data_IF_149368625158
#
_entry.id   IF_149368625158
#
_cell.length_a   1.000
_cell.length_b   1.000
_cell.length_c   1.000
_cell.angle_alpha   90.00
_cell.angle_beta   90.00
_cell.angle_gamma   90.00
#
_symmetry.space_group_name_H-M   'P 1'
#
loop_
_entity.id
_entity.type
_entity.pdbx_description
1 polymer ?
#
# COMPACT_ATOMS: atom_id res chain seq x y z
N UNK A 1 -4.45 23.98 0.96
CA UNK A 1 -3.49 24.58 2.33
C UNK A 1 -4.74 23.87 3.56
N UNK A 2 -4.86 22.97 4.30
CA UNK A 2 -4.86 22.61 5.52
C UNK A 2 -4.39 21.23 5.69
N UNK A 3 -3.50 22.36 6.88
CA UNK A 3 -2.62 21.28 7.81
C UNK A 3 -3.06 21.26 8.90
N UNK A 4 -3.01 19.65 8.90
CA UNK A 4 -3.92 18.88 10.25
C UNK A 4 -2.25 18.89 10.86
N UNK A 5 -1.83 19.84 11.86
CA UNK A 5 -0.36 19.90 12.75
C UNK A 5 -0.78 19.70 13.54
N UNK A 6 -0.26 18.35 14.51
CA UNK A 6 -0.56 18.22 15.67
C UNK A 6 -0.11 18.87 16.06
N UNK A 7 -0.31 18.79 17.86
CA UNK A 7 -0.36 19.71 19.14
C UNK A 7 1.21 19.87 19.64
N UNK A 8 2.69 18.83 19.07
CA UNK A 8 3.76 19.00 18.90
C UNK A 8 4.77 19.90 17.95
N UNK A 9 3.89 20.46 16.98
CA UNK A 9 4.78 21.22 15.99
C UNK A 9 5.32 20.85 14.54
N UNK A 10 5.48 19.54 14.89
CA UNK A 10 5.91 18.31 14.27
C UNK A 10 4.82 18.32 12.86
N UNK A 11 5.17 18.45 11.87
CA UNK A 11 4.77 18.21 10.33
C UNK A 11 5.19 16.77 10.44
N UNK A 12 4.68 15.50 10.74
CA UNK A 12 4.84 14.38 10.38
C UNK A 12 5.15 14.23 9.03
N UNK A 13 4.77 14.63 7.94
CA UNK A 13 4.83 14.65 6.50
C UNK A 13 6.63 14.87 6.56
N UNK A 14 7.13 15.38 7.37
CA UNK A 14 8.68 15.68 7.07
C UNK A 14 9.66 14.32 7.37
N UNK A 15 9.63 13.84 8.20
CA UNK A 15 10.22 12.30 8.25
C UNK A 15 10.89 11.41 7.21
N UNK A 16 9.91 11.59 6.38
CA UNK A 16 10.34 10.40 5.10
C UNK A 16 10.33 11.06 3.78
N UNK A 17 10.19 12.44 3.58
CA UNK A 17 10.53 13.52 2.49
C UNK A 17 11.94 13.30 2.34
N UNK A 18 12.54 13.06 3.20
CA UNK A 18 14.32 13.27 2.53
C UNK A 18 14.76 12.23 1.48
N UNK A 19 14.17 10.84 1.56
CA UNK A 19 14.49 10.22 1.20
C UNK A 19 14.21 9.76 -0.37
N UNK A 20 13.11 10.62 -0.66
CA UNK A 20 12.45 10.49 -2.34
C UNK A 20 12.22 11.67 -2.63
N UNK A 21 13.50 12.33 -3.62
CA UNK A 21 12.72 13.51 -3.64
C UNK A 21 12.83 13.60 -5.30
N UNK A 22 13.05 12.52 -6.38
CA UNK A 22 12.81 12.32 -8.04
C UNK A 22 11.46 11.84 -8.51
N UNK A 23 9.84 12.18 -7.80
CA UNK A 23 9.30 11.46 -8.40
C UNK A 23 7.82 13.07 -8.32
N UNK A 24 7.85 13.28 -9.43
CA UNK A 24 7.09 15.02 -9.45
C UNK A 24 5.61 14.91 -8.57
N UNK A 25 5.36 13.28 -7.84
CA UNK A 25 3.76 13.45 -6.60
C UNK A 25 4.69 13.55 -5.52
N UNK A 26 3.83 13.91 -4.45
CA UNK A 26 4.26 13.72 -2.71
C UNK A 26 4.14 12.71 -2.60
N UNK A 27 4.89 11.40 -2.37
CA UNK A 27 4.57 10.23 -2.06
C UNK A 27 3.83 9.88 -0.64
N UNK A 28 3.37 11.20 0.20
CA UNK A 28 1.99 10.91 1.00
C UNK A 28 0.68 11.60 0.40
N UNK A 29 0.81 11.70 -0.68
CA UNK A 29 -0.53 12.34 -1.18
C UNK A 29 -1.01 10.92 -2.06
N UNK A 30 -0.25 10.18 -2.53
CA UNK A 30 -0.40 8.79 -3.43
C UNK A 30 -1.21 8.03 -2.35
N UNK A 31 -0.08 7.67 -1.59
CA UNK A 31 -0.12 7.12 0.25
C UNK A 31 -1.89 7.47 0.59
N UNK A 32 -1.79 8.59 0.48
CA UNK A 32 -2.84 8.83 1.08
C UNK A 32 -4.69 8.80 -0.02
N UNK A 33 -3.82 8.79 -1.21
CA UNK A 33 -4.86 8.77 -2.27
C UNK A 33 -5.85 7.21 -2.33
N UNK A 34 -4.35 6.59 -2.55
CA UNK A 34 -4.99 4.87 -2.97
C UNK A 34 -5.74 4.29 -1.29
N UNK A 35 -7.13 4.15 -1.74
CA UNK A 35 -8.17 3.48 -0.73
C UNK A 35 -7.52 2.27 -0.55
N UNK A 36 -7.73 1.03 -1.96
CA UNK A 36 -7.64 0.05 -2.26
C UNK A 36 -6.77 -0.56 -3.15
N UNK A 37 -5.81 -1.68 -2.59
CA UNK A 37 -5.37 -2.28 -3.04
C UNK A 37 -5.17 -3.45 -3.80
N UNK A 38 -4.54 -3.92 -5.02
CA UNK A 38 -4.55 -5.16 -5.51
C UNK A 38 -3.10 -5.87 -5.51
N UNK A 39 -3.43 -6.78 -4.96
CA UNK A 39 -1.85 -7.56 -5.15
C UNK A 39 -2.19 -8.94 -5.53
N UNK A 40 -0.83 -9.47 -6.84
CA UNK A 40 -0.79 -10.13 -7.03
C UNK A 40 0.63 -10.96 -6.56
N UNK A 41 0.48 -11.85 -6.50
CA UNK A 41 1.81 -12.81 -5.71
C UNK A 41 2.36 -13.57 -6.82
N UNK A 42 3.48 -13.76 -7.65
CA UNK A 42 4.03 -14.46 -8.53
C UNK A 42 5.90 -14.89 -6.51
N UNK A 43 5.77 -16.31 -7.28
CA UNK A 43 6.82 -17.10 -6.31
C UNK A 43 7.84 -16.16 -5.67
N UNK A 44 8.62 -14.61 -5.72
CA UNK A 44 9.10 -13.61 -5.78
C UNK A 44 9.08 -12.39 -5.36
N UNK A 45 8.03 -12.03 -6.19
CA UNK A 45 7.46 -10.91 -6.44
C UNK A 45 6.33 -10.52 -6.62
N UNK A 46 6.01 -9.38 -5.98
CA UNK A 46 5.09 -9.16 -5.87
C UNK A 46 4.21 -7.43 -6.69
N UNK A 47 3.26 -7.47 -7.55
CA UNK A 47 2.63 -6.59 -8.14
C UNK A 47 1.45 -5.89 -7.35
N UNK A 48 1.41 -4.53 -7.44
CA UNK A 48 0.71 -4.26 -6.39
C UNK A 48 0.16 -3.00 -6.93
N UNK A 49 -1.15 -3.27 -7.29
CA UNK A 49 -1.76 -1.79 -8.02
C UNK A 49 -2.68 -1.07 -6.56
N UNK A 50 -2.23 0.52 -6.86
CA UNK A 50 -3.44 1.24 -5.61
C UNK A 50 -4.33 1.64 -6.54
N UNK A 51 -5.37 2.20 -6.21
CA UNK A 51 -6.31 2.58 -6.97
C UNK A 51 -7.24 3.70 -5.97
N UNK A 52 -7.37 5.08 -6.25
CA UNK A 52 -8.07 5.98 -5.42
C UNK A 52 -9.41 5.82 -5.32
N UNK A 53 -10.19 6.76 -4.68
CA UNK A 53 -11.93 6.34 -4.78
C UNK A 53 -12.65 6.90 -5.84
N UNK A 54 -12.08 7.46 -7.03
CA UNK A 54 -12.62 7.02 -8.07
C UNK A 54 -12.09 6.10 -9.64
N UNK A 55 -11.35 5.25 -8.20
CA UNK A 55 -10.61 4.15 -9.37
C UNK A 55 -9.85 4.56 -10.06
N UNK A 56 -8.96 5.90 -10.22
CA UNK A 56 -7.86 5.65 -11.03
C UNK A 56 -6.50 4.99 -10.30
N UNK A 57 -5.95 4.57 -11.43
CA UNK A 57 -4.34 3.73 -10.97
C UNK A 57 -3.47 4.91 -10.38
N UNK A 58 -3.06 4.87 -8.81
CA UNK A 58 -2.45 6.14 -8.74
C UNK A 58 -1.11 5.45 -7.85
N UNK A 59 -1.50 3.74 -7.89
CA UNK A 59 0.11 3.20 -7.55
C UNK A 59 -0.35 2.23 -8.52
N UNK A 60 1.52 1.85 -9.41
CA UNK A 60 1.62 0.72 -9.83
C UNK A 60 3.19 0.05 -9.53
N UNK A 61 3.60 -0.98 -8.77
CA UNK A 61 4.77 -1.41 -8.53
C UNK A 61 5.12 -2.64 -8.38
N UNK A 62 5.94 -2.80 -8.62
CA UNK A 62 6.79 -4.75 -8.26
C UNK A 62 7.68 -4.49 -7.42
N UNK A 63 7.18 -5.01 -6.04
CA UNK A 63 8.22 -5.19 -4.91
C UNK A 63 8.54 -6.69 -4.94
N UNK A 64 9.65 -6.96 -4.14
CA UNK A 64 9.82 -8.29 -3.66
C UNK A 64 9.76 -8.43 -1.63
N UNK A 65 9.34 -9.46 -1.51
CA UNK A 65 8.52 -9.59 -0.15
C UNK A 65 9.10 -8.38 0.82
N UNK A 66 10.58 -8.08 1.23
CA UNK A 66 10.83 -7.12 1.93
C UNK A 66 10.80 -5.93 1.90
N UNK A 67 10.27 -5.31 0.61
CA UNK A 67 10.11 -3.90 0.30
C UNK A 67 8.27 -4.00 0.35
N UNK A 68 7.46 -5.29 0.51
CA UNK A 68 5.80 -5.47 0.64
C UNK A 68 5.65 -4.96 1.92
N UNK A 69 6.28 -5.34 2.75
CA UNK A 69 6.26 -5.40 4.12
C UNK A 69 6.56 -3.56 4.73
N UNK A 70 7.44 -3.48 3.96
CA UNK A 70 8.03 -2.34 4.34
C UNK A 70 7.32 -0.47 3.82
N UNK A 71 6.40 -1.16 2.52
CA UNK A 71 5.29 -0.52 1.88
C UNK A 71 4.10 -0.32 2.82
N UNK A 72 3.72 -1.27 3.27
CA UNK A 72 2.11 -1.18 4.16
C UNK A 72 3.17 -1.25 5.72
N UNK A 73 3.98 -1.24 5.94
CA UNK A 73 4.02 -0.57 7.68
C UNK A 73 4.46 0.71 7.55
N UNK A 74 4.50 1.51 6.43
CA UNK A 74 4.39 2.94 6.32
C UNK A 74 3.02 3.64 5.75
N UNK A 75 2.26 2.96 5.52
CA UNK A 75 0.89 3.18 4.69
C UNK A 75 -0.35 3.16 5.99
N UNK A 76 -1.09 4.31 5.65
CA UNK A 76 -2.68 4.24 6.60
C UNK A 76 -3.16 2.80 6.61
N UNK A 77 -3.79 2.38 7.65
CA UNK A 77 -5.03 1.10 7.62
C UNK A 77 -5.56 1.20 5.91
N UNK A 78 -5.75 0.16 4.94
CA UNK A 78 -6.28 0.42 4.00
C UNK A 78 -6.83 -1.25 3.50
N UNK A 79 -7.46 -0.97 2.19
CA UNK A 79 -8.08 -2.46 1.96
C UNK A 79 -7.49 -3.06 1.18
N UNK A 80 -6.91 -4.22 1.03
CA UNK A 80 -6.03 -5.29 0.34
C UNK A 80 -6.49 -6.41 -0.56
N UNK A 81 -7.29 -6.29 -1.84
CA UNK A 81 -7.23 -7.17 -2.43
C UNK A 81 -6.33 -8.12 -2.82
N UNK A 82 -6.36 -9.71 -2.15
CA UNK A 82 -4.99 -10.13 -2.76
C UNK A 82 -5.67 -11.60 -3.23
N UNK A 83 -4.51 -12.32 -4.34
CA UNK A 83 -5.20 -13.59 -5.11
C UNK A 83 -4.75 -14.27 -4.38
N UNK A 84 -5.58 -15.59 -4.13
CA UNK A 84 -5.47 -16.57 -3.08
C UNK A 84 -4.23 -17.55 -3.74
N UNK A 85 -3.03 -17.41 -3.41
CA UNK A 85 -1.69 -18.19 -3.84
C UNK A 85 -1.60 -19.30 -2.94
N UNK A 86 -0.27 -20.09 -3.05
CA UNK A 86 -0.09 -20.91 -1.70
C UNK A 86 0.72 -19.88 -0.75
N UNK A 87 1.25 -18.36 -1.12
CA UNK A 87 1.59 -17.68 -0.34
C UNK A 87 0.71 -16.59 0.11
N UNK A 88 -0.41 -16.67 -0.31
CA UNK A 88 -1.47 -15.36 0.10
C UNK A 88 -2.01 -15.46 1.79
N UNK A 89 -1.73 -16.58 2.15
CA UNK A 89 -2.95 -16.78 3.57
C UNK A 89 -1.30 -16.27 4.30
N UNK A 90 -0.17 -16.32 4.12
CA UNK A 90 0.99 -16.00 4.68
C UNK A 90 1.54 -14.13 5.19
N UNK A 91 1.20 -13.80 3.79
CA UNK A 91 0.92 -12.28 3.41
C UNK A 91 -0.43 -11.52 4.20
N UNK A 92 -1.55 -12.10 3.95
CA UNK A 92 -2.88 -11.86 4.44
C UNK A 92 -2.52 -11.74 6.09
N UNK A 93 -1.92 -12.45 6.96
CA UNK A 93 -1.87 -12.46 8.55
C UNK A 93 -0.82 -11.63 8.58
N UNK A 94 0.20 -11.02 8.08
CA UNK A 94 1.66 -10.62 8.37
C UNK A 94 0.67 -8.70 7.99
N UNK A 95 -0.23 -8.32 6.88
CA UNK A 95 -1.11 -7.10 6.61
C UNK A 95 -1.71 -6.91 7.24
N UNK A 96 -2.29 -7.81 7.91
CA UNK A 96 -3.45 -7.89 9.19
C UNK A 96 -2.92 -7.42 10.07
N UNK A 97 -2.60 -8.10 10.58
CA UNK A 97 -1.08 -7.59 11.59
C UNK A 97 -0.72 -6.40 11.62
N UNK A 98 -0.76 -5.90 10.64
CA UNK A 98 0.25 -4.29 10.31
C UNK A 98 -1.56 -2.99 10.30
N UNK A 99 -2.42 -3.36 10.26
CA UNK A 99 -3.89 -3.11 10.54
C UNK A 99 -4.76 -2.81 9.29
N UNK A 100 -3.87 -3.59 8.10
CA UNK A 100 -4.83 -3.37 7.04
C UNK A 100 -6.31 -4.60 6.73
N UNK A 101 -7.32 -3.99 6.37
CA UNK A 101 -8.17 -5.11 5.91
C UNK A 101 -7.60 -5.95 4.54
N UNK A 102 -7.94 -7.50 4.65
CA UNK A 102 -6.66 -8.23 3.55
C UNK A 102 -8.12 -9.09 3.06
N UNK A 103 -8.42 -8.97 2.31
CA UNK A 103 -9.83 -10.03 1.17
C UNK A 103 -8.88 -10.62 0.02
N UNK A 104 -8.97 -11.91 0.68
CA UNK A 104 -7.98 -12.90 -0.44
C UNK A 104 -9.56 -13.22 -1.47
N UNK A 105 -9.18 -12.93 -2.60
CA UNK A 105 -10.02 -13.30 -3.63
C UNK A 105 -9.62 -14.29 -4.44
N UNK A 106 -10.80 -15.53 -4.73
CA UNK A 106 -10.65 -17.03 -5.00
C UNK A 106 -9.50 -16.54 -6.63
N UNK A 107 -9.07 -17.37 -7.42
CA UNK A 107 -7.79 -17.08 -8.73
C UNK A 107 -9.28 -17.29 -10.12
N UNK A 108 -10.52 -17.88 -9.33
CA UNK A 108 -11.71 -18.00 -10.75
C UNK A 108 -12.08 -16.66 -10.95
N UNK A 109 -12.07 -15.46 -9.80
CA UNK A 109 -12.22 -13.94 -10.04
C UNK A 109 -11.57 -12.83 -10.60
N UNK A 110 -10.24 -13.43 -10.38
CA UNK A 110 -9.03 -12.74 -11.34
C UNK A 110 -9.14 -12.81 -12.56
N UNK A 111 -9.69 -12.15 -13.26
CA UNK A 111 -9.21 -12.27 -14.92
C UNK A 111 -8.40 -11.35 -15.48
#
# INVERSE_FOLDING_TARGET
MNGLIDSNGMDSRRFVAHRWSGIGESPWETVMAAKTYGIDIAKNVFQIHGVDEDGQVVVKKRLSRAQLKRFFSNHPPALIAMEACCGSHYWARVLSGEGHDVRLIAPQFVK
#
